data_IF_210826100549
#
_entry.id   IF_210826100549
#
_cell.length_a   1.000
_cell.length_b   1.000
_cell.length_c   1.000
_cell.angle_alpha   90.00
_cell.angle_beta   90.00
_cell.angle_gamma   90.00
#
_symmetry.space_group_name_H-M   'P 1'
#
loop_
_entity.id
_entity.type
_entity.pdbx_description
1 polymer ?
#
# COMPACT_ATOMS: atom_id res chain seq x y z
N UNK A 1 -8.83 19.00 -2.57
CA UNK A 1 -7.67 19.11 -1.92
C UNK A 1 -7.16 18.27 -2.62
N UNK A 2 -5.40 18.22 -3.11
CA UNK A 2 -5.02 18.14 -3.91
C UNK A 2 -4.18 16.99 -3.61
N UNK A 3 -4.07 16.53 -2.43
CA UNK A 3 -2.83 14.85 -2.14
C UNK A 3 -4.28 14.05 -1.93
N UNK A 4 -5.29 14.55 -2.23
CA UNK A 4 -6.65 13.41 -1.78
C UNK A 4 -6.59 12.25 -3.15
N UNK A 5 -6.07 10.67 -2.78
CA UNK A 5 -6.47 10.21 -3.98
C UNK A 5 -7.92 9.82 -4.86
N UNK A 6 -7.95 9.66 -5.76
CA UNK A 6 -9.31 9.29 -6.56
C UNK A 6 -9.52 8.04 -6.29
N UNK A 7 -9.66 7.37 -5.41
CA UNK A 7 -10.05 6.43 -4.56
C UNK A 7 -11.66 5.93 -6.10
N UNK A 8 -11.60 4.53 -6.30
CA UNK A 8 -12.43 3.97 -7.27
C UNK A 8 -13.36 3.02 -6.12
N UNK A 9 -14.69 3.06 -6.56
CA UNK A 9 -16.01 2.56 -6.13
C UNK A 9 -16.57 1.81 -6.71
N UNK A 10 -17.09 0.62 -6.49
CA UNK A 10 -17.98 -0.03 -7.14
C UNK A 10 -19.10 0.34 -7.08
N UNK A 11 -19.43 0.56 -8.95
CA UNK A 11 -20.88 1.42 -9.30
C UNK A 11 -22.39 1.03 -8.93
N UNK A 12 -22.60 -0.08 -8.24
CA UNK A 12 -23.45 -0.96 -7.22
C UNK A 12 -23.81 -0.79 -6.04
N UNK A 13 -22.86 -0.69 -5.13
CA UNK A 13 -22.44 -0.53 -3.74
C UNK A 13 -21.68 0.81 -3.30
N UNK A 14 -21.52 1.23 -3.97
CA UNK A 14 -20.37 2.62 -2.86
C UNK A 14 -19.27 1.99 -2.55
N UNK A 15 -19.01 0.45 -2.76
CA UNK A 15 -18.16 0.01 -1.90
C UNK A 15 -16.37 0.51 -2.49
N UNK A 16 -15.67 0.69 -1.74
CA UNK A 16 -13.85 0.83 -2.40
C UNK A 16 -13.84 -0.73 -3.47
N UNK A 17 -13.49 -0.61 -4.61
CA UNK A 17 -12.87 -1.60 -5.34
C UNK A 17 -11.96 -2.23 -4.82
N UNK A 18 -11.71 -3.49 -4.53
CA UNK A 18 -10.04 -3.89 -3.63
C UNK A 18 -9.66 -4.44 -4.91
N UNK A 19 -10.14 -4.63 -6.27
CA UNK A 19 -9.64 -5.43 -7.57
C UNK A 19 -8.50 -4.00 -8.14
N UNK A 20 -7.37 -4.43 -8.60
CA UNK A 20 -6.57 -3.71 -9.27
C UNK A 20 -6.96 -3.17 -10.35
N UNK A 21 -6.24 -1.61 -11.03
CA UNK A 21 -6.89 -1.41 -12.16
C UNK A 21 -5.95 -1.69 -13.30
N UNK A 22 -6.96 -1.77 -14.41
CA UNK A 22 -5.83 -2.16 -15.45
C UNK A 22 -4.46 -1.77 -15.72
N UNK A 23 -4.35 -0.68 -15.30
CA UNK A 23 -3.40 -0.13 -15.15
C UNK A 23 -2.29 -0.38 -14.45
N UNK A 24 -2.69 -0.92 -12.84
CA UNK A 24 -2.09 -2.32 -11.99
C UNK A 24 -1.62 -3.24 -12.66
N UNK A 25 -2.55 -3.59 -13.23
CA UNK A 25 -2.37 -5.20 -13.93
C UNK A 25 -1.17 -4.73 -14.30
N UNK A 26 -1.27 -4.30 -15.50
CA UNK A 26 -0.53 -3.64 -16.78
C UNK A 26 1.24 -3.33 -16.28
N UNK A 27 1.39 -2.64 -14.85
CA UNK A 27 2.16 -2.42 -14.53
C UNK A 27 3.11 -3.39 -13.54
N UNK A 28 2.47 -4.21 -13.21
CA UNK A 28 2.18 -5.70 -12.17
C UNK A 28 3.08 -6.55 -13.70
N UNK A 29 2.41 -6.53 -14.22
CA UNK A 29 2.88 -7.87 -15.62
C UNK A 29 4.05 -7.23 -16.62
N UNK A 30 4.21 -6.02 -16.66
CA UNK A 30 5.55 -5.59 -17.10
C UNK A 30 6.85 -5.73 -16.33
N UNK A 31 6.65 -5.18 -14.88
CA UNK A 31 7.72 -5.24 -13.95
C UNK A 31 8.08 -7.02 -13.74
N UNK A 32 7.14 -7.53 -13.33
CA UNK A 32 7.22 -9.21 -13.93
C UNK A 32 7.73 -9.59 -15.13
N UNK A 33 8.00 -8.86 -16.03
CA UNK A 33 8.08 -9.48 -17.55
C UNK A 33 9.97 -8.78 -17.47
N UNK A 34 10.27 -7.45 -16.75
CA UNK A 34 11.34 -7.14 -16.98
C UNK A 34 12.52 -7.81 -15.74
N UNK A 35 11.66 -8.79 -15.20
CA UNK A 35 13.07 -9.27 -13.76
C UNK A 35 14.41 -9.72 -14.22
N UNK A 36 14.34 -9.30 -15.39
CA UNK A 36 15.72 -9.46 -15.92
C UNK A 36 16.97 -8.45 -15.50
N UNK A 37 17.67 -8.61 -14.01
CA UNK A 37 18.97 -7.82 -14.00
C UNK A 37 18.99 -6.03 -13.57
N UNK A 38 17.56 -5.89 -12.98
CA UNK A 38 17.65 -4.45 -11.87
C UNK A 38 17.74 -4.92 -10.68
N UNK A 39 19.08 -4.52 -9.89
CA UNK A 39 19.00 -4.70 -8.23
C UNK A 39 18.43 -3.12 -7.85
N UNK A 40 17.29 -3.87 -7.88
CA UNK A 40 15.66 -2.07 -7.29
C UNK A 40 16.84 -2.10 -5.58
N UNK A 41 17.68 -1.03 -5.21
CA UNK A 41 17.71 -0.20 -4.43
C UNK A 41 17.35 0.12 -3.38
N UNK A 42 16.67 -0.01 -2.41
CA UNK A 42 15.68 0.89 -1.41
C UNK A 42 16.43 2.16 -1.01
N UNK A 43 16.32 3.28 -1.40
CA UNK A 43 16.89 4.53 -0.67
C UNK A 43 16.77 4.69 0.38
N UNK A 44 17.64 5.72 0.80
CA UNK A 44 17.68 5.92 2.60
C UNK A 44 16.25 7.43 2.65
N UNK A 45 15.45 7.28 3.78
CA UNK A 45 14.12 7.61 4.17
C UNK A 45 14.39 9.08 3.82
N UNK A 46 15.55 9.40 4.00
CA UNK A 46 15.85 11.31 4.13
C UNK A 46 15.51 11.30 2.48
N UNK A 47 16.42 10.78 1.53
CA UNK A 47 16.29 10.85 -0.09
C UNK A 47 15.09 11.06 0.02
N UNK A 48 14.30 9.88 -0.03
CA UNK A 48 13.05 9.78 -0.37
C UNK A 48 11.78 10.54 0.10
N UNK A 49 12.35 11.35 1.22
CA UNK A 49 11.10 12.24 1.61
C UNK A 49 11.55 13.81 0.63
N UNK A 50 12.84 14.19 0.74
CA UNK A 50 13.45 14.78 -0.15
C UNK A 50 13.13 15.01 -1.46
N UNK A 51 13.01 13.90 -2.24
CA UNK A 51 12.31 13.58 -3.47
C UNK A 51 10.48 13.51 -3.33
N UNK A 52 10.30 13.52 -2.12
CA UNK A 52 8.52 13.71 -2.26
C UNK A 52 8.24 15.31 -2.09
N UNK A 53 8.85 15.51 -1.09
CA UNK A 53 9.18 17.24 -0.98
C UNK A 53 9.37 18.19 -2.01
N UNK A 54 10.25 17.73 -3.06
CA UNK A 54 10.39 18.60 -4.13
C UNK A 54 9.28 18.39 -5.48
N UNK A 55 8.75 17.03 -5.57
CA UNK A 55 7.81 16.78 -5.87
C UNK A 55 6.68 17.45 -5.49
N UNK A 56 6.10 17.77 -4.36
CA UNK A 56 4.93 18.31 -3.53
C UNK A 56 5.33 19.87 -3.71
N UNK A 57 6.22 20.34 -3.90
CA UNK A 57 6.57 21.84 -3.98
C UNK A 57 6.31 22.42 -5.11
N UNK A 58 6.72 21.25 -6.67
CA UNK A 58 6.83 21.73 -7.78
C UNK A 58 5.27 21.15 -8.21
N UNK A 59 4.12 21.01 -7.40
CA UNK A 59 2.89 21.14 -7.72
C UNK A 59 2.23 21.85 -6.64
N UNK A 60 3.37 22.99 -5.69
CA UNK A 60 2.64 24.43 -5.45
C UNK A 60 2.11 23.66 -3.93
N UNK A 61 2.39 22.44 -3.26
CA UNK A 61 1.62 22.65 -1.66
C UNK A 61 3.07 21.39 -1.30
N UNK A 62 3.55 22.09 -0.07
CA UNK A 62 4.45 21.17 0.83
C UNK A 62 4.17 20.95 1.81
N UNK A 63 2.40 20.63 2.20
CA UNK A 63 2.07 19.99 3.34
C UNK A 63 2.55 18.50 3.32
N UNK A 64 2.75 18.37 4.59
CA UNK A 64 2.99 16.82 4.74
C UNK A 64 2.54 15.72 4.29
N UNK A 65 0.72 15.74 4.60
CA UNK A 65 0.14 15.04 3.16
C UNK A 65 0.25 14.80 1.32
N UNK A 66 0.63 16.09 1.43
CA UNK A 66 0.93 16.05 -0.05
C UNK A 66 2.73 15.52 -0.01
N UNK A 67 3.41 15.77 0.54
CA UNK A 67 4.96 14.57 0.57
C UNK A 67 4.55 13.63 0.84
N UNK A 68 3.75 13.00 1.67
CA UNK A 68 3.56 11.63 1.61
C UNK A 68 2.53 11.21 0.47
N UNK A 69 1.60 11.69 0.04
CA UNK A 69 1.00 11.20 -1.20
C UNK A 69 1.66 11.39 -2.85
N UNK A 70 3.52 12.08 -2.37
CA UNK A 70 4.23 12.19 -3.84
C UNK A 70 5.68 11.24 -3.06
N UNK A 71 4.95 10.69 -1.81
CA UNK A 71 6.31 9.67 -1.57
C UNK A 71 6.06 8.07 -2.48
N UNK A 72 7.49 7.58 -3.01
CA UNK A 72 7.38 6.71 -4.05
C UNK A 72 7.74 5.36 -2.99
N UNK A 73 6.85 4.37 -3.58
CA UNK A 73 7.06 2.85 -3.39
C UNK A 73 7.92 2.09 -3.35
N UNK A 74 9.05 1.91 -2.33
CA UNK A 74 10.62 1.08 -2.44
C UNK A 74 9.92 -0.43 -2.21
N UNK A 75 8.84 -1.00 -2.57
CA UNK A 75 8.65 -2.51 -2.28
C UNK A 75 7.56 -2.52 -3.35
N UNK A 76 7.91 -4.39 -3.46
CA UNK A 76 6.72 -4.96 -4.06
C UNK A 76 6.47 -4.82 -5.93
N UNK A 77 5.46 -5.41 -6.23
CA UNK A 77 5.66 -4.70 -7.58
C UNK A 77 4.91 -3.58 -8.09
N UNK A 78 4.56 -3.03 -7.35
CA UNK A 78 4.63 -1.46 -7.96
C UNK A 78 5.60 -0.23 -7.64
N UNK A 79 7.05 -1.22 -7.09
CA UNK A 79 8.01 0.12 -7.10
C UNK A 79 8.21 0.85 -7.98
N UNK A 80 8.04 2.10 -7.48
CA UNK A 80 8.61 3.29 -8.12
C UNK A 80 7.19 4.28 -8.49
N UNK A 81 5.87 3.69 -7.81
CA UNK A 81 4.99 4.38 -8.40
C UNK A 81 5.34 5.51 -6.44
N UNK A 82 3.85 5.96 -7.02
CA UNK A 82 3.52 6.84 -5.47
C UNK A 82 2.46 6.28 -4.83
N UNK A 83 2.67 7.15 -3.36
CA UNK A 83 1.26 6.25 -2.93
C UNK A 83 0.49 6.43 -3.02
N UNK A 84 -0.12 8.08 -3.75
CA UNK A 84 -1.43 8.18 -4.13
C UNK A 84 -1.43 7.20 -5.67
N UNK A 85 -0.32 6.81 -6.51
CA UNK A 85 -0.97 6.02 -7.59
C UNK A 85 -1.39 4.86 -6.73
N UNK A 86 -1.05 4.44 -5.82
CA UNK A 86 -1.41 2.88 -5.59
C UNK A 86 -2.58 2.81 -5.14
N UNK A 87 -3.12 4.27 -4.30
CA UNK A 87 -4.33 4.43 -3.55
C UNK A 87 -5.78 4.56 -4.49
N UNK A 88 -5.36 5.01 -5.25
CA UNK A 88 -6.08 4.69 -6.61
C UNK A 88 -6.48 3.79 -7.82
N UNK A 89 -5.10 2.76 -7.63
CA UNK A 89 -4.57 1.66 -8.47
C UNK A 89 -5.32 0.67 -7.79
N UNK A 90 -4.62 0.17 -6.61
CA UNK A 90 -5.18 -0.89 -6.31
C UNK A 90 -4.88 -0.93 -4.70
N UNK A 91 -6.09 -0.70 -4.54
CA UNK A 91 -6.81 -0.13 -2.65
C UNK A 91 -6.55 -1.89 -1.94
N UNK A 92 -7.13 -2.89 -2.83
CA UNK A 92 -6.33 -4.05 -2.13
C UNK A 92 -5.04 -4.68 -1.70
N UNK A 93 -4.52 -4.46 -2.49
CA UNK A 93 -3.06 -4.51 -2.54
C UNK A 93 -2.57 -3.83 -1.24
N UNK A 94 -2.93 -2.59 -0.94
CA UNK A 94 -2.57 -1.72 0.19
C UNK A 94 -2.92 -1.87 1.75
N UNK A 95 -4.03 -2.58 1.59
CA UNK A 95 -4.87 -3.32 2.89
C UNK A 95 -3.91 -4.37 3.47
N UNK A 96 -3.34 -5.01 2.05
CA UNK A 96 -2.54 -6.49 1.96
C UNK A 96 -1.27 -6.19 3.11
N UNK A 97 -0.51 -5.15 2.40
CA UNK A 97 0.75 -4.52 2.86
C UNK A 97 0.39 -3.97 4.63
N UNK A 98 -0.97 -3.08 4.73
CA UNK A 98 -1.23 -3.01 6.35
C UNK A 98 -1.27 -3.87 6.93
N UNK A 99 -1.65 -4.72 6.76
CA UNK A 99 -1.89 -5.79 7.25
C UNK A 99 -0.77 -6.64 7.75
N UNK A 100 -0.14 -6.67 6.37
CA UNK A 100 1.23 -7.75 6.67
C UNK A 100 2.65 -6.99 8.02
N UNK A 101 2.42 -5.53 7.62
CA UNK A 101 3.59 -5.00 8.30
C UNK A 101 2.84 -4.22 10.22
N UNK A 102 1.73 -4.50 10.08
CA UNK A 102 1.18 -4.30 11.19
C UNK A 102 1.84 -5.82 12.21
N UNK A 103 1.39 -6.70 11.34
CA UNK A 103 2.16 -8.44 11.93
C UNK A 103 3.64 -8.43 12.09
N UNK A 104 3.80 -8.08 11.21
CA UNK A 104 6.56 -7.92 11.23
C UNK A 104 6.22 -6.44 12.59
N UNK A 105 5.51 -5.67 13.28
CA UNK A 105 5.35 -5.10 14.43
C UNK A 105 5.26 -5.85 15.23
N UNK A 106 3.58 -6.29 15.59
CA UNK A 106 3.94 -7.22 16.80
C UNK A 106 4.82 -8.79 16.68
N UNK A 107 5.37 -9.10 15.39
CA UNK A 107 6.19 -10.16 15.95
C UNK A 107 8.06 -9.94 16.41
N UNK A 108 8.00 -8.33 16.82
CA UNK A 108 8.82 -7.84 17.57
C UNK A 108 9.54 -7.11 16.64
N UNK A 109 9.45 -7.16 15.27
CA UNK A 109 10.81 -6.61 14.44
C UNK A 109 10.78 -4.91 14.32
N UNK A 110 11.71 -4.58 15.28
CA UNK A 110 12.19 -3.27 15.61
C UNK A 110 13.38 -2.68 14.83
N UNK A 111 13.77 -3.21 13.96
CA UNK A 111 14.71 -2.50 13.22
C UNK A 111 14.33 -1.52 12.35
N UNK A 112 14.98 -0.34 12.16
CA UNK A 112 14.94 1.10 11.25
C UNK A 112 14.99 0.53 10.22
N UNK A 113 14.73 -0.55 9.03
CA UNK A 113 15.14 -0.55 7.99
C UNK A 113 14.93 0.36 7.18
N UNK A 114 15.11 1.50 5.69
CA UNK A 114 14.61 2.20 5.05
C UNK A 114 13.22 1.81 4.50
N UNK A 115 13.17 0.66 4.10
CA UNK A 115 11.91 -0.13 3.90
C UNK A 115 11.07 0.55 5.38
N UNK A 116 11.39 -0.47 5.97
CA UNK A 116 10.25 -0.29 7.25
C UNK A 116 9.70 1.24 7.55
N UNK A 117 10.40 2.26 7.42
CA UNK A 117 10.41 3.77 7.24
C UNK A 117 9.43 3.66 6.01
N UNK A 118 9.71 3.26 4.48
CA UNK A 118 8.64 3.74 4.09
C UNK A 118 7.11 2.89 3.87
N UNK A 119 6.92 1.69 5.29
CA UNK A 119 6.14 0.82 5.11
C UNK A 119 5.36 2.01 5.97
N UNK A 120 5.90 2.55 7.16
CA UNK A 120 5.47 3.60 8.36
C UNK A 120 5.26 4.40 7.21
N UNK A 121 5.36 4.99 6.29
CA UNK A 121 4.82 6.27 5.98
C UNK A 121 3.40 5.91 4.83
N UNK A 122 3.23 4.66 4.75
CA UNK A 122 2.17 4.58 3.85
C UNK A 122 1.27 4.14 5.16
N UNK A 123 1.83 3.88 5.81
CA UNK A 123 0.46 3.76 6.99
C UNK A 123 -0.17 5.05 7.26
N UNK A 124 1.05 6.26 7.70
CA UNK A 124 0.17 7.30 7.95
C UNK A 124 -0.19 8.04 6.67
N UNK A 125 0.24 8.15 5.57
CA UNK A 125 -0.90 8.11 4.68
C UNK A 125 -2.43 7.64 4.32
N UNK A 126 -2.23 6.80 4.55
CA UNK A 126 -3.49 5.79 4.75
C UNK A 126 -4.82 6.19 5.49
N UNK A 127 -4.17 6.71 6.83
CA UNK A 127 -5.26 7.25 8.43
C UNK A 127 -5.25 8.47 7.99
N UNK A 128 -4.65 9.10 7.11
CA UNK A 128 -5.71 10.23 6.40
C UNK A 128 -7.06 10.48 5.54
N UNK A 129 -7.04 9.13 5.30
CA UNK A 129 -8.75 8.81 4.69
C UNK A 129 -9.29 7.60 5.55
N UNK A 130 -10.46 8.10 6.02
CA UNK A 130 -11.23 7.34 6.47
C UNK A 130 -11.65 6.10 6.26
N UNK A 131 -11.69 5.76 4.62
CA UNK A 131 -12.25 4.88 4.08
C UNK A 131 -10.93 3.29 4.39
N UNK A 132 -9.89 4.16 4.90
CA UNK A 132 -8.86 3.19 5.09
C UNK A 132 -8.09 3.40 6.67
N UNK A 133 -8.73 4.39 7.40
CA UNK A 133 -8.22 3.87 8.88
C UNK A 133 -8.92 2.83 9.44
N UNK A 134 -8.38 2.05 9.05
CA UNK A 134 -8.42 0.66 9.95
C UNK A 134 -8.12 0.50 11.43
N UNK A 135 -8.63 1.38 11.95
CA UNK A 135 -8.64 1.79 13.65
C UNK A 135 -8.94 0.04 14.42
N UNK A 136 -9.19 -0.92 13.44
CA UNK A 136 -9.33 -2.38 14.35
C UNK A 136 -8.99 -3.60 12.91
N UNK A 137 -7.94 -3.31 12.79
CA UNK A 137 -6.99 -4.52 11.78
C UNK A 137 -7.43 -5.63 12.83
N UNK A 138 -7.55 -5.73 13.80
CA UNK A 138 -7.64 -6.89 15.06
C UNK A 138 -8.82 -7.84 14.57
N UNK A 139 -9.90 -7.14 14.23
CA UNK A 139 -11.27 -8.11 14.48
C UNK A 139 -12.80 -8.27 13.00
N UNK A 140 -11.92 -7.13 12.69
CA UNK A 140 -12.94 -6.50 11.43
C UNK A 140 -13.24 -7.90 10.38
N UNK A 141 -13.91 -8.70 10.63
CA UNK A 141 -14.77 -9.26 9.74
C UNK A 141 -14.97 -8.92 8.12
N UNK A 142 -14.68 -9.48 7.24
CA UNK A 142 -14.87 -9.15 5.69
C UNK A 142 -16.80 -8.85 5.50
N UNK A 143 -16.61 -7.74 5.89
CA UNK A 143 -18.52 -7.65 5.61
C UNK A 143 -19.07 -7.38 4.28
N UNK A 144 -18.36 -8.08 2.94
CA UNK A 144 -18.36 -8.05 1.80
C UNK A 144 -17.83 -9.04 1.07
N UNK A 145 -18.96 -9.90 0.20
CA UNK A 145 -19.27 -10.86 -0.74
C UNK A 145 -19.06 -12.32 -0.09
N UNK A 146 -18.68 -13.38 -0.97
CA UNK A 146 -18.67 -14.68 -0.93
C UNK A 146 -17.58 -14.93 0.21
N UNK A 147 -16.77 -14.53 1.13
CA UNK A 147 -15.87 -14.65 2.00
C UNK A 147 -15.98 -13.85 3.28
N UNK A 148 -17.39 -13.45 3.45
CA UNK A 148 -18.30 -13.17 4.09
C UNK A 148 -17.99 -13.32 5.72
N UNK A 149 -17.30 -14.27 5.42
CA UNK A 149 -17.07 -15.36 7.04
C UNK A 149 -15.46 -15.76 7.52
N UNK A 150 -14.81 -15.07 6.56
CA UNK A 150 -13.07 -15.64 6.60
C UNK A 150 -12.38 -14.07 7.49
N UNK A 151 -11.66 -14.06 8.16
CA UNK A 151 -10.76 -13.51 9.28
C UNK A 151 -9.49 -13.18 8.00
N UNK A 152 -8.70 -12.01 7.48
CA UNK A 152 -7.59 -11.76 6.89
C UNK A 152 -6.80 -12.78 7.77
N UNK A 153 -6.74 -13.61 8.65
CA UNK A 153 -6.25 -14.52 9.32
C UNK A 153 -5.95 -15.45 9.16
N UNK A 154 -7.27 -15.98 8.33
CA UNK A 154 -7.71 -17.31 7.62
C UNK A 154 -7.14 -17.27 6.26
N UNK A 155 -7.29 -16.37 5.19
CA UNK A 155 -6.91 -16.27 4.28
C UNK A 155 -5.16 -16.84 3.91
N UNK A 156 -4.79 -15.92 4.99
CA UNK A 156 -3.30 -16.37 4.53
C UNK A 156 -1.92 -17.32 5.31
N UNK A 157 -3.02 -17.88 6.52
CA UNK A 157 -2.87 -19.17 7.49
C UNK A 157 -2.61 -20.25 6.06
N UNK A 158 -4.44 -20.14 5.22
CA UNK A 158 -4.49 -20.99 3.94
C UNK A 158 -3.29 -21.44 3.87
N UNK A 159 -2.69 -20.45 3.24
CA UNK A 159 -1.54 -20.30 2.05
C UNK A 159 -0.70 -21.23 2.54
N UNK A 160 -0.31 -21.03 4.09
CA UNK A 160 0.98 -21.00 4.67
C UNK A 160 0.74 -23.06 5.08
N UNK A 161 -0.29 -23.47 4.83
CA UNK A 161 -1.09 -24.55 5.02
C UNK A 161 -0.49 -25.77 3.86
N UNK A 162 -0.31 -25.46 2.54
CA UNK A 162 -0.30 -25.58 1.58
C UNK A 162 0.85 -26.13 0.98
N UNK A 163 1.85 -25.18 1.52
CA UNK A 163 3.55 -25.05 1.77
C UNK A 163 4.04 -26.12 2.71
N UNK A 164 3.36 -27.50 3.33
CA UNK A 164 3.83 -28.14 4.09
C UNK A 164 2.60 -29.19 4.15
N UNK A 165 2.74 -30.13 2.54
CA UNK A 165 2.96 -31.35 2.78
C UNK A 165 3.61 -32.28 1.51
#
# INVERSE_FOLDING_TARGET
MAFAPAFRFEPSSNELTLRPSAAAVALATKHRQQTTAIVRRTQRSDVLEAEARARASEKGDVSDEMVLAETELQFGQYWGQTFRWLLENDVGYVVSILASHQKEREGGMTMRTPLMSNKDALVSYTRLFPPMSTNEVDDTLLGFGEHAHRSYKSLYNARDRESRT
#
